data_IF_192276077453
#
_entry.id   IF_192276077453
#
_cell.length_a   1.000
_cell.length_b   1.000
_cell.length_c   1.000
_cell.angle_alpha   90.00
_cell.angle_beta   90.00
_cell.angle_gamma   90.00
#
_symmetry.space_group_name_H-M   'P 1'
#
loop_
_entity.id
_entity.type
_entity.pdbx_description
1 polymer ?
#
# COMPACT_ATOMS: atom_id res chain seq x y z
N UNK A 1 5.39 4.94 -2.50
CA UNK A 1 6.08 6.31 -1.38
C UNK A 1 7.02 6.05 -1.55
N UNK A 2 7.82 7.38 -1.44
CA UNK A 2 9.18 7.22 -1.60
C UNK A 2 10.03 8.49 -0.31
N UNK A 3 10.96 8.64 -0.15
CA UNK A 3 11.89 8.99 1.12
C UNK A 3 11.70 10.22 0.76
N UNK A 4 12.18 11.26 1.56
CA UNK A 4 12.27 12.68 1.83
C UNK A 4 13.37 12.97 0.45
N UNK A 5 13.13 14.10 0.28
CA UNK A 5 13.79 14.72 -1.02
C UNK A 5 13.05 13.90 -2.21
N UNK A 6 12.75 12.61 -2.09
CA UNK A 6 12.93 11.75 -3.48
C UNK A 6 14.28 11.86 -4.91
N UNK A 7 14.87 11.07 -4.29
CA UNK A 7 16.34 11.30 -4.83
C UNK A 7 16.52 10.83 -5.92
N UNK A 8 15.52 9.75 -6.25
CA UNK A 8 15.38 9.08 -8.06
C UNK A 8 14.69 9.95 -8.94
N UNK A 9 13.93 10.49 -8.31
CA UNK A 9 12.62 11.46 -8.92
C UNK A 9 11.83 10.45 -9.39
N UNK A 10 11.27 9.74 -8.81
CA UNK A 10 10.25 8.69 -9.23
C UNK A 10 9.03 9.32 -9.05
N UNK A 11 8.19 9.80 -10.02
CA UNK A 11 6.73 9.87 -9.84
C UNK A 11 6.19 8.59 -10.03
N UNK A 12 5.38 7.23 -10.83
CA UNK A 12 4.74 6.99 -11.33
C UNK A 12 5.82 5.13 -11.26
N UNK A 13 4.13 4.50 -11.29
CA UNK A 13 4.35 3.02 -11.55
C UNK A 13 4.95 3.02 -12.91
N UNK A 14 4.34 3.59 -14.13
CA UNK A 14 5.45 3.52 -14.94
C UNK A 14 6.90 3.44 -15.00
N UNK A 15 7.05 4.47 -14.50
CA UNK A 15 8.71 4.70 -14.47
C UNK A 15 9.14 3.60 -13.52
N UNK A 16 8.75 3.42 -12.25
CA UNK A 16 9.03 2.18 -11.42
C UNK A 16 9.76 1.15 -12.40
N UNK A 17 8.10 0.84 -12.89
CA UNK A 17 8.44 -0.47 -13.78
C UNK A 17 9.72 -0.73 -14.52
N UNK A 18 10.14 0.70 -15.36
CA UNK A 18 11.25 0.85 -16.63
C UNK A 18 12.62 0.69 -15.66
N UNK A 19 12.68 1.41 -14.10
CA UNK A 19 13.85 1.35 -13.44
C UNK A 19 14.00 0.13 -12.87
N UNK A 20 13.01 -0.51 -12.00
CA UNK A 20 13.15 -1.88 -11.96
C UNK A 20 13.46 -3.03 -13.37
N UNK A 21 13.51 -3.30 -14.49
CA UNK A 21 13.67 -3.38 -15.77
C UNK A 21 15.55 -3.16 -16.20
N UNK A 22 15.71 -1.90 -15.35
CA UNK A 22 17.19 -1.37 -15.98
C UNK A 22 18.22 -1.73 -14.66
N UNK A 23 17.08 -1.88 -13.21
CA UNK A 23 18.36 -2.53 -12.29
C UNK A 23 18.80 -1.26 -11.35
N UNK A 24 18.28 -0.09 -12.13
CA UNK A 24 18.53 1.25 -11.66
C UNK A 24 17.88 1.88 -10.26
N UNK A 25 16.97 0.75 -9.60
CA UNK A 25 16.30 0.94 -8.39
C UNK A 25 16.32 0.35 -7.11
N UNK A 26 16.12 0.50 -6.47
CA UNK A 26 15.82 -0.54 -4.75
C UNK A 26 14.41 -0.01 -4.32
N UNK A 27 13.65 -1.15 -4.80
CA UNK A 27 12.41 -0.92 -4.13
C UNK A 27 11.96 -2.33 -2.86
N UNK A 28 10.98 -1.27 -1.85
CA UNK A 28 11.04 -2.16 -0.57
C UNK A 28 9.49 -2.61 -1.28
N UNK A 29 9.46 -4.03 -0.69
CA UNK A 29 8.25 -4.35 -0.71
C UNK A 29 7.63 -5.52 0.27
N UNK A 30 6.69 -6.18 0.77
CA UNK A 30 6.16 -7.23 1.38
C UNK A 30 6.54 -8.49 0.83
N UNK A 31 7.10 -9.49 1.89
CA UNK A 31 7.26 -10.41 1.47
C UNK A 31 5.76 -11.37 1.04
N UNK A 32 5.73 -12.93 0.27
CA UNK A 32 4.69 -13.41 -0.52
C UNK A 32 3.44 -13.65 0.36
N UNK A 33 3.90 -13.68 1.69
CA UNK A 33 3.24 -14.04 3.19
C UNK A 33 2.36 -13.21 3.32
N UNK A 34 2.77 -11.84 2.91
CA UNK A 34 2.27 -10.62 3.81
C UNK A 34 1.16 -9.60 2.68
N UNK A 35 -0.19 -9.66 3.07
CA UNK A 35 -0.80 -9.34 2.29
C UNK A 35 -0.52 -7.89 1.61
N UNK A 36 0.26 -6.77 1.63
CA UNK A 36 0.87 -5.75 0.78
C UNK A 36 1.68 -6.65 -0.26
N UNK A 37 2.29 -7.74 -0.36
CA UNK A 37 3.28 -8.45 -0.85
C UNK A 37 2.61 -9.12 -1.94
N UNK A 38 1.21 -9.54 -1.56
CA UNK A 38 0.08 -10.50 -2.64
C UNK A 38 -0.24 -9.19 -3.94
N UNK A 39 -0.49 -7.97 -3.02
CA UNK A 39 -0.54 -7.11 -4.18
C UNK A 39 0.24 -7.02 -4.76
N UNK A 40 1.85 -6.70 -4.47
CA UNK A 40 2.80 -6.02 -5.57
C UNK A 40 2.83 -7.22 -6.19
N UNK A 41 2.75 -8.46 -5.84
CA UNK A 41 2.74 -9.67 -7.32
C UNK A 41 1.45 -8.88 -8.30
N UNK A 42 0.58 -8.99 -7.50
CA UNK A 42 -0.40 -8.50 -9.12
C UNK A 42 0.06 -7.19 -9.73
N UNK A 43 0.64 -6.26 -9.26
CA UNK A 43 1.30 -5.01 -10.29
C UNK A 43 2.56 -5.22 -11.11
N UNK A 44 3.18 -6.53 -10.10
CA UNK A 44 4.11 -7.01 -10.96
C UNK A 44 3.63 -7.61 -12.30
N UNK A 45 2.92 -8.17 -12.26
CA UNK A 45 2.14 -9.29 -13.10
C UNK A 45 1.47 -8.37 -14.16
N UNK A 46 0.78 -7.09 -13.80
CA UNK A 46 0.18 -6.61 -14.40
C UNK A 46 1.31 -5.71 -15.71
N UNK A 47 2.17 -5.32 -15.36
CA UNK A 47 3.45 -4.89 -15.88
C UNK A 47 4.76 -5.88 -16.36
N UNK A 48 4.25 -6.96 -16.13
CA UNK A 48 5.18 -8.15 -17.28
C UNK A 48 6.83 -8.31 -16.36
N UNK A 49 6.65 -7.49 -15.22
CA UNK A 49 8.24 -7.99 -14.18
C UNK A 49 8.22 -9.81 -13.61
N UNK A 50 9.09 -9.94 -14.14
CA UNK A 50 9.36 -11.05 -13.36
C UNK A 50 10.45 -10.44 -11.78
N UNK A 51 9.71 -11.16 -11.04
CA UNK A 51 10.84 -10.89 -9.72
C UNK A 51 12.01 -11.72 -9.61
N UNK A 52 11.73 -12.82 -9.77
CA UNK A 52 13.09 -13.38 -10.43
C UNK A 52 14.08 -12.96 -10.79
N UNK A 53 13.67 -12.14 -11.89
CA UNK A 53 15.39 -11.30 -12.53
C UNK A 53 15.39 -10.03 -11.63
N UNK A 54 14.64 -9.71 -10.74
CA UNK A 54 15.09 -8.23 -10.11
C UNK A 54 15.38 -8.51 -8.68
N UNK A 55 15.44 -9.32 -8.24
CA UNK A 55 16.03 -9.78 -7.19
C UNK A 55 17.35 -8.37 -6.04
N UNK A 56 18.09 -8.08 -7.04
CA UNK A 56 19.43 -6.92 -6.16
C UNK A 56 18.22 -5.93 -6.40
N UNK A 57 17.23 -5.39 -7.09
CA UNK A 57 16.41 -4.50 -6.63
C UNK A 57 15.19 -4.48 -5.70
N UNK A 58 15.47 -5.50 -5.11
CA UNK A 58 14.15 -5.84 -4.08
C UNK A 58 14.78 -5.67 -2.66
N UNK A 59 13.55 -5.51 -1.52
CA UNK A 59 13.69 -5.75 -0.53
C UNK A 59 12.72 -6.10 0.34
N UNK A 60 13.05 -7.35 1.12
CA UNK A 60 11.46 -7.65 1.81
C UNK A 60 11.50 -7.00 3.03
N UNK A 61 9.79 -6.91 3.78
CA UNK A 61 9.84 -6.73 4.59
C UNK A 61 8.75 -7.73 5.14
N UNK A 62 8.51 -8.44 6.46
CA UNK A 62 7.92 -9.79 6.69
C UNK A 62 6.68 -9.00 7.38
N UNK A 63 6.01 -7.36 7.23
CA UNK A 63 4.82 -7.11 7.65
C UNK A 63 5.25 -5.29 7.01
N UNK A 64 4.07 -4.45 6.83
CA UNK A 64 3.89 -3.85 6.07
C UNK A 64 4.75 -2.26 6.38
N UNK A 65 5.01 -2.44 8.26
CA UNK A 65 5.72 -1.63 8.84
C UNK A 65 7.09 -1.99 8.64
N UNK A 66 7.53 -2.75 8.48
CA UNK A 66 8.88 -3.30 7.84
C UNK A 66 9.20 -2.09 7.01
N UNK A 67 8.45 -2.58 5.85
CA UNK A 67 8.45 -1.89 4.65
C UNK A 67 8.69 -0.31 4.49
N UNK A 68 7.56 0.26 5.38
CA UNK A 68 7.06 1.66 5.65
C UNK A 68 8.36 2.39 6.59
N UNK A 69 9.10 1.46 7.27
CA UNK A 69 10.68 1.99 7.91
C UNK A 69 11.89 2.07 7.03
N UNK A 70 11.82 1.00 6.04
CA UNK A 70 12.76 0.92 5.27
C UNK A 70 12.69 2.39 4.11
N UNK A 71 11.82 2.38 3.85
CA UNK A 71 11.07 4.13 2.90
C UNK A 71 11.64 5.13 3.93
N UNK A 72 11.12 5.53 4.75
CA UNK A 72 11.35 6.34 5.96
C UNK A 72 12.93 6.60 6.19
N UNK A 73 13.57 5.85 6.72
CA UNK A 73 15.06 5.72 7.11
C UNK A 73 16.12 5.88 5.73
N UNK A 74 15.29 5.97 4.49
CA UNK A 74 16.14 5.80 2.92
C UNK A 74 17.08 4.99 3.12
N UNK A 75 16.97 4.20 3.53
CA UNK A 75 17.16 2.43 3.33
C UNK A 75 16.93 2.14 1.75
N UNK A 76 16.11 2.84 0.97
CA UNK A 76 15.58 1.79 -0.63
C UNK A 76 15.38 3.75 -0.94
N UNK A 77 14.93 3.60 -2.41
CA UNK A 77 14.59 4.59 -3.17
C UNK A 77 12.59 4.58 -3.03
N UNK A 78 12.22 3.58 -3.06
CA UNK A 78 10.89 3.60 -3.08
C UNK A 78 10.23 2.53 -1.90
N UNK A 79 9.02 2.42 -2.35
CA UNK A 79 8.46 0.79 -1.37
C UNK A 79 6.87 1.09 -1.72
N UNK A 80 6.17 0.01 -1.84
CA UNK A 80 4.81 -0.18 -1.82
C UNK A 80 4.13 -0.82 -0.64
N UNK A 81 3.46 0.19 -0.41
CA UNK A 81 2.83 0.21 1.02
C UNK A 81 1.36 0.72 1.19
N UNK A 82 0.54 -0.10 1.84
CA UNK A 82 -0.72 1.47 1.67
C UNK A 82 -1.15 2.54 2.11
N UNK A 83 -1.67 3.54 1.51
CA UNK A 83 -1.79 5.05 1.60
C UNK A 83 -1.67 5.28 3.41
N UNK A 84 -2.75 4.55 4.03
CA UNK A 84 -2.79 4.72 5.39
C UNK A 84 -1.41 4.89 5.72
N UNK A 85 -0.31 3.48 5.58
CA UNK A 85 0.59 3.17 6.76
C UNK A 85 1.59 4.58 6.07
N UNK A 86 1.94 5.26 4.73
CA UNK A 86 2.75 6.35 4.12
C UNK A 86 1.68 7.22 5.09
N UNK A 87 0.61 8.01 5.24
CA UNK A 87 -0.36 9.14 6.00
C UNK A 87 0.56 9.12 7.62
N UNK A 88 0.58 7.51 8.12
CA UNK A 88 0.85 7.64 9.65
C UNK A 88 2.42 7.93 9.67
N UNK A 89 3.16 7.70 8.19
CA UNK A 89 4.52 7.46 8.35
C UNK A 89 5.09 8.72 8.17
N UNK A 90 4.19 9.50 7.68
CA UNK A 90 4.13 11.18 6.62
C UNK A 90 5.15 10.81 5.68
N UNK A 91 5.31 10.33 4.96
CA UNK A 91 5.71 10.04 3.35
C UNK A 91 4.92 10.61 2.49
N UNK A 92 6.00 10.75 1.60
CA UNK A 92 5.10 11.11 0.06
C UNK A 92 4.76 10.07 -0.44
N UNK A 93 3.48 10.35 -0.83
CA UNK A 93 2.96 9.28 -2.17
C UNK A 93 3.56 10.00 -3.46
N UNK A 94 4.06 9.09 -4.31
CA UNK A 94 3.94 9.49 -5.68
C UNK A 94 2.60 8.78 -6.74
N UNK A 95 2.73 7.85 -6.35
CA UNK A 95 1.37 7.37 -6.98
C UNK A 95 0.72 6.13 -6.33
N UNK A 96 -0.31 5.78 -6.90
CA UNK A 96 -1.61 4.95 -6.76
C UNK A 96 -1.75 3.90 -7.43
N UNK A 97 -2.20 2.73 -7.14
CA UNK A 97 -1.89 1.69 -7.69
C UNK A 97 -3.69 1.51 -8.46
N UNK A 98 -4.20 1.37 -8.98
CA UNK A 98 -5.96 1.29 -9.63
C UNK A 98 -5.80 -0.07 -9.20
N UNK A 99 -7.41 -0.56 -9.21
CA UNK A 99 -8.26 -1.63 -9.41
C UNK A 99 -7.60 -2.54 -10.64
N UNK A 100 -6.91 -1.96 -11.65
CA UNK A 100 -7.05 -2.80 -13.10
C UNK A 100 -5.29 -3.59 -12.59
N UNK A 101 -4.78 -2.74 -11.50
CA UNK A 101 -3.20 -3.40 -11.35
C UNK A 101 -3.26 -4.38 -10.73
N UNK A 102 -4.27 -4.39 -9.52
CA UNK A 102 -3.81 -5.14 -8.17
C UNK A 102 -5.22 -5.58 -7.54
N UNK A 103 -6.51 -5.56 -8.31
CA UNK A 103 -7.69 -5.35 -7.66
C UNK A 103 -7.99 -4.75 -6.40
N UNK A 104 -9.02 -4.44 -6.14
CA UNK A 104 -9.90 -3.58 -5.01
C UNK A 104 -8.99 -3.68 -3.59
N UNK A 105 -8.26 -3.07 -2.77
CA UNK A 105 -7.66 -3.32 -1.14
C UNK A 105 -9.23 -3.18 -0.34
N UNK A 106 -10.11 -3.75 -0.25
CA UNK A 106 -11.00 -3.64 0.87
C UNK A 106 -10.78 -4.46 2.37
N UNK A 107 -11.36 -3.36 3.17
CA UNK A 107 -11.20 -3.89 4.69
C UNK A 107 -12.47 -3.93 5.06
N UNK A 108 -13.16 -5.40 5.34
CA UNK A 108 -14.68 -5.38 5.78
C UNK A 108 -15.20 -5.30 6.97
N UNK A 109 -15.96 -4.77 7.50
CA UNK A 109 -16.67 -5.13 8.69
C UNK A 109 -17.64 -5.74 9.24
N UNK A 110 -17.77 -6.37 9.92
CA UNK A 110 -19.06 -7.17 9.99
C UNK A 110 -19.39 -7.38 11.78
N UNK A 111 -20.82 -7.62 11.99
CA UNK A 111 -21.14 -7.09 12.94
C UNK A 111 -21.40 -9.36 13.44
N UNK A 112 -21.08 -9.68 14.72
CA UNK A 112 -21.13 -10.98 15.40
C UNK A 112 -22.41 -10.88 16.32
N UNK A 113 -22.84 -12.33 16.01
CA UNK A 113 -24.41 -12.58 16.52
C UNK A 113 -23.89 -12.54 17.96
N UNK A 114 -24.53 -12.06 18.80
CA UNK A 114 -24.40 -12.26 20.67
C UNK A 114 -24.91 -11.21 20.92
N UNK A 115 -24.95 -10.96 22.60
CA UNK A 115 -25.37 -10.21 23.33
C UNK A 115 -25.66 -8.86 23.26
N UNK A 116 -24.06 -8.25 22.32
CA UNK A 116 -24.14 -6.47 21.96
C UNK A 116 -24.42 -6.41 20.47
N UNK A 117 -24.82 -7.25 19.82
CA UNK A 117 -25.17 -7.05 18.48
C UNK A 117 -26.16 -6.44 18.03
N UNK A 118 -26.78 -5.53 18.65
CA UNK A 118 -27.41 -4.52 18.23
C UNK A 118 -26.75 -3.28 18.85
N UNK A 119 -25.84 -3.18 20.07
CA UNK A 119 -24.92 -2.04 19.87
C UNK A 119 -23.62 -2.24 18.63
N UNK A 120 -23.66 -3.39 18.35
CA UNK A 120 -22.15 -3.41 16.95
C UNK A 120 -23.16 -3.01 16.01
N UNK A 121 -24.19 -3.00 15.77
CA UNK A 121 -25.21 -2.56 14.43
C UNK A 121 -24.99 -1.09 14.14
N UNK A 122 -25.94 -0.81 15.90
CA UNK A 122 -25.67 0.73 15.62
C UNK A 122 -23.95 1.66 15.28
N UNK A 123 -23.17 0.65 15.54
CA UNK A 123 -21.59 1.31 15.52
C UNK A 123 -21.68 1.33 13.91
N UNK A 124 -21.56 0.24 13.34
CA UNK A 124 -20.89 -0.11 12.02
C UNK A 124 -22.33 0.67 11.16
N UNK A 125 -23.62 1.06 11.38
CA UNK A 125 -24.17 2.51 10.73
C UNK A 125 -23.36 3.25 11.33
N UNK A 126 -22.83 3.84 12.24
CA UNK A 126 -22.44 5.18 12.58
C UNK A 126 -21.16 5.37 11.40
N UNK A 127 -20.43 4.16 10.97
CA UNK A 127 -19.16 3.93 10.40
C UNK A 127 -19.77 4.66 8.99
N UNK A 128 -20.67 4.33 8.42
CA UNK A 128 -21.20 4.74 7.03
C UNK A 128 -21.87 6.00 7.07
N UNK A 129 -21.90 7.04 7.80
CA UNK A 129 -22.02 7.85 7.98
C UNK A 129 -21.26 8.99 7.42
N UNK A 130 -21.74 10.30 6.73
CA UNK A 130 -20.59 11.45 6.04
C UNK A 130 -19.28 11.79 6.94
N UNK A 131 -19.82 11.65 8.79
CA UNK A 131 -19.01 12.46 9.49
C UNK A 131 -17.68 11.43 9.82
N UNK A 132 -18.06 9.86 9.81
CA UNK A 132 -17.45 9.06 9.83
C UNK A 132 -16.60 8.82 8.63
N UNK A 133 -16.92 9.24 7.63
CA UNK A 133 -16.08 8.82 6.55
C UNK A 133 -15.16 10.00 6.08
N UNK A 134 -15.54 11.15 6.51
CA UNK A 134 -14.43 11.75 6.35
C UNK A 134 -13.13 11.92 7.37
N UNK A 135 -13.34 11.22 8.53
CA UNK A 135 -12.29 10.55 8.93
C UNK A 135 -11.27 9.51 8.62
N UNK A 136 -12.26 8.22 7.87
CA UNK A 136 -11.19 7.85 7.58
C UNK A 136 -10.39 8.23 5.93
N UNK A 137 -11.27 9.17 5.51
CA UNK A 137 -10.82 9.76 4.12
C UNK A 137 -9.45 10.57 4.48
N UNK A 138 -9.16 11.26 5.69
CA UNK A 138 -8.38 11.81 6.14
C UNK A 138 -7.26 11.53 6.49
N UNK A 139 -7.09 10.45 6.28
CA UNK A 139 -5.83 9.07 6.98
C UNK A 139 -5.54 7.94 5.70
N UNK A 140 -6.21 8.33 4.53
CA UNK A 140 -6.00 7.49 3.38
C UNK A 140 -6.82 6.15 2.89
N UNK A 141 -7.93 6.37 3.77
CA UNK A 141 -8.87 5.60 3.14
C UNK A 141 -9.74 6.25 1.98
N UNK A 142 -10.53 5.39 1.22
CA UNK A 142 -11.57 5.56 0.18
C UNK A 142 -12.82 4.99 0.66
N UNK A 143 -14.35 5.30 0.46
CA UNK A 143 -15.15 4.80 -0.01
C UNK A 143 -15.27 3.37 -0.84
N UNK A 144 -15.37 2.06 -0.37
CA UNK A 144 -15.78 0.86 -1.21
C UNK A 144 -17.05 1.45 -1.98
N UNK A 145 -16.79 1.41 -3.50
CA UNK A 145 -17.85 1.58 -4.44
C UNK A 145 -18.65 -0.20 -4.44
#
# INVERSE_FOLDING_TARGET
AVPEGNPKGIESFDQLAELLKSGDVLLAIGNSDVPVGQYTQKIFAYYGLDESAMTDCLTYGNNVKEVTTQVSEAAVDCGIIYATDAFSAGLKVVDSATAEMCGQVIYPAAVLKGEKEEAAQAFLDYLQTADAMSVFESVGFSPAN
#
